data_IF_183473891243
#
_entry.id   IF_183473891243
#
_cell.length_a   1.000
_cell.length_b   1.000
_cell.length_c   1.000
_cell.angle_alpha   90.00
_cell.angle_beta   90.00
_cell.angle_gamma   90.00
#
_symmetry.space_group_name_H-M   'P 1'
#
loop_
_entity.id
_entity.type
_entity.pdbx_description
1 polymer ?
#
# COMPACT_ATOMS: atom_id res chain seq x y z
N UNK A 1 6.07 15.60 15.40
CA UNK A 1 7.56 15.35 14.90
C UNK A 1 8.39 16.39 15.34
N UNK A 2 9.16 16.47 16.43
CA UNK A 2 9.95 17.36 17.38
C UNK A 2 10.53 17.88 15.81
N UNK A 3 11.39 19.10 15.69
CA UNK A 3 12.24 19.79 14.64
C UNK A 3 13.61 18.74 15.24
N UNK A 4 13.72 18.64 16.38
CA UNK A 4 15.07 17.67 16.55
C UNK A 4 15.10 16.47 16.24
N UNK A 5 13.68 15.84 15.77
CA UNK A 5 13.74 14.48 14.81
C UNK A 5 13.90 14.87 13.47
N UNK A 6 13.51 15.30 12.82
CA UNK A 6 13.88 15.34 11.65
C UNK A 6 15.26 16.26 11.38
N UNK A 7 16.29 17.25 12.30
CA UNK A 7 17.67 17.77 12.25
C UNK A 7 18.41 16.26 12.92
N UNK A 8 18.18 15.29 13.38
CA UNK A 8 18.62 13.88 13.67
C UNK A 8 18.63 13.23 12.71
N UNK A 9 17.35 12.65 11.25
CA UNK A 9 17.33 12.34 10.47
C UNK A 9 18.35 12.90 9.51
N UNK A 10 18.07 14.31 9.00
CA UNK A 10 19.15 14.81 8.24
C UNK A 10 20.38 14.68 8.66
N UNK A 11 20.79 14.63 9.57
CA UNK A 11 22.59 14.30 9.84
C UNK A 11 22.49 12.98 10.39
N UNK A 12 21.77 12.08 10.42
CA UNK A 12 21.92 10.39 9.63
C UNK A 12 22.09 10.34 8.30
N UNK A 13 21.43 10.99 7.59
CA UNK A 13 21.58 10.48 5.79
C UNK A 13 23.13 11.70 5.71
N UNK A 14 23.38 12.45 6.33
CA UNK A 14 24.45 13.28 6.64
C UNK A 14 25.93 12.00 6.50
N UNK A 15 25.96 11.37 7.67
CA UNK A 15 26.77 10.50 8.18
C UNK A 15 27.24 9.58 7.11
N UNK A 16 25.95 8.94 6.93
CA UNK A 16 26.00 7.77 6.55
C UNK A 16 26.15 7.58 4.18
N UNK A 17 25.85 8.91 3.97
CA UNK A 17 26.50 9.33 2.74
C UNK A 17 27.86 8.94 2.29
N UNK A 18 28.63 9.66 2.90
CA UNK A 18 30.25 8.97 2.49
C UNK A 18 30.30 7.87 2.75
N UNK A 19 30.08 7.25 3.95
CA UNK A 19 30.52 5.85 4.12
C UNK A 19 30.12 4.94 2.94
N UNK A 20 28.92 4.95 2.46
CA UNK A 20 28.32 4.32 1.18
C UNK A 20 29.23 5.06 -0.03
N UNK A 21 29.54 6.17 0.23
CA UNK A 21 30.12 5.76 -1.29
C UNK A 21 31.37 5.27 -1.20
N UNK A 22 32.53 5.61 -0.35
CA UNK A 22 33.72 4.73 0.03
C UNK A 22 33.49 3.55 -0.01
N UNK A 23 32.59 2.87 0.37
CA UNK A 23 31.98 1.35 0.26
C UNK A 23 31.78 0.93 -0.79
N UNK A 24 31.12 2.06 -1.91
CA UNK A 24 30.89 1.32 -3.38
C UNK A 24 31.94 1.55 -4.00
N UNK A 25 32.61 2.50 -3.77
CA UNK A 25 34.40 2.45 -4.52
C UNK A 25 35.16 1.37 -4.31
N UNK A 26 35.56 0.96 -3.01
CA UNK A 26 35.90 -0.06 -2.55
C UNK A 26 35.85 -1.14 -3.13
N UNK A 27 34.01 -1.12 -3.72
CA UNK A 27 33.72 -2.90 -4.43
C UNK A 27 33.82 -2.53 -5.41
N UNK A 28 33.67 -1.38 -6.07
CA UNK A 28 34.16 -1.59 -7.65
C UNK A 28 35.66 -1.58 -7.97
N UNK A 29 36.16 -1.20 -6.86
CA UNK A 29 37.87 -1.77 -6.72
C UNK A 29 37.74 -3.24 -6.98
N UNK A 30 37.33 -3.99 -6.06
CA UNK A 30 37.46 -5.21 -5.96
C UNK A 30 36.14 -6.01 -6.92
N UNK A 31 35.27 -5.40 -7.28
CA UNK A 31 34.54 -6.33 -8.86
C UNK A 31 36.21 -5.81 -10.64
N UNK A 32 36.44 -5.14 -10.06
CA UNK A 32 37.58 -4.97 -11.37
C UNK A 32 38.49 -5.81 -11.27
N UNK A 33 39.44 -5.48 -10.08
CA UNK A 33 40.85 -6.08 -9.95
C UNK A 33 40.61 -7.72 -9.54
N UNK A 34 39.62 -8.40 -8.71
CA UNK A 34 39.25 -9.97 -8.36
C UNK A 34 38.09 -10.38 -8.81
N UNK A 35 37.11 -9.42 -9.81
CA UNK A 35 35.43 -10.16 -10.16
C UNK A 35 34.39 -10.34 -8.45
N UNK A 36 35.35 -9.67 -7.37
CA UNK A 36 34.08 -9.62 -6.27
C UNK A 36 32.85 -9.48 -6.50
N UNK A 37 31.80 -9.78 -6.43
CA UNK A 37 30.59 -9.25 -6.43
C UNK A 37 30.38 -8.45 -5.69
N UNK A 38 29.79 -7.36 -5.42
CA UNK A 38 29.09 -6.25 -4.64
C UNK A 38 28.41 -7.03 -3.38
N UNK A 39 29.05 -6.77 -1.82
CA UNK A 39 28.21 -7.15 -0.54
C UNK A 39 27.12 -7.12 -0.21
N UNK A 40 25.95 -8.01 -0.45
CA UNK A 40 24.53 -7.68 -0.01
C UNK A 40 24.42 -6.88 1.22
N UNK A 41 25.16 -6.95 2.12
CA UNK A 41 25.31 -5.75 3.28
C UNK A 41 25.58 -4.60 2.46
N UNK A 42 25.74 -3.83 1.64
CA UNK A 42 26.34 -3.15 1.03
C UNK A 42 25.15 -2.61 -0.08
N UNK A 43 24.52 -3.15 -0.45
CA UNK A 43 23.46 -3.36 -1.28
C UNK A 43 22.52 -2.80 -0.74
N UNK A 44 21.96 -3.71 0.43
CA UNK A 44 20.89 -2.96 1.74
C UNK A 44 21.36 -1.76 2.20
N UNK A 45 22.35 -1.47 2.14
CA UNK A 45 22.52 -0.16 2.92
C UNK A 45 22.32 0.77 2.08
N UNK A 46 22.67 0.71 0.62
CA UNK A 46 22.07 1.17 -0.18
C UNK A 46 20.35 1.58 -0.44
N UNK A 47 19.98 0.51 -0.25
CA UNK A 47 18.60 0.16 -0.68
C UNK A 47 17.97 1.05 0.38
N UNK A 48 18.52 1.08 1.96
CA UNK A 48 17.88 1.78 3.15
C UNK A 48 18.20 3.49 3.11
N UNK A 49 19.05 3.41 2.66
CA UNK A 49 19.67 5.00 2.21
C UNK A 49 18.68 5.58 1.18
N UNK A 50 18.34 5.17 0.06
CA UNK A 50 17.68 5.57 -0.79
C UNK A 50 15.99 6.10 -0.35
N UNK A 51 15.45 4.97 0.55
CA UNK A 51 14.33 4.68 1.05
C UNK A 51 14.09 6.00 2.31
N UNK A 52 15.03 6.33 3.21
CA UNK A 52 15.06 6.65 4.54
C UNK A 52 15.56 8.55 3.49
N UNK A 53 16.10 8.62 2.33
CA UNK A 53 16.07 9.68 1.70
C UNK A 53 14.28 10.32 1.03
N UNK A 54 14.07 9.31 0.81
CA UNK A 54 12.81 9.49 0.16
C UNK A 54 11.98 9.58 0.73
N UNK A 55 11.66 9.41 1.85
CA UNK A 55 10.92 9.50 3.13
C UNK A 55 10.91 10.94 4.23
N UNK A 56 12.25 11.04 4.25
CA UNK A 56 12.52 12.64 4.44
C UNK A 56 12.51 13.61 3.75
N UNK A 57 12.56 13.52 2.61
CA UNK A 57 12.12 14.22 1.03
C UNK A 57 10.35 14.49 1.47
N UNK A 58 9.56 13.67 1.14
CA UNK A 58 8.50 13.88 1.55
C UNK A 58 7.75 14.34 3.26
N UNK A 59 8.40 13.84 4.17
CA UNK A 59 8.38 15.08 5.30
C UNK A 59 8.41 16.28 4.97
N UNK A 60 9.37 16.42 4.70
CA UNK A 60 9.59 18.72 4.13
C UNK A 60 8.41 18.78 3.30
N UNK A 61 8.08 18.00 2.28
CA UNK A 61 6.89 18.47 1.29
C UNK A 61 6.26 18.78 2.12
N UNK A 62 5.62 17.98 3.11
CA UNK A 62 4.20 18.15 3.96
C UNK A 62 4.15 19.04 4.58
N UNK A 63 5.91 19.64 5.18
CA UNK A 63 6.07 20.94 5.95
C UNK A 63 5.69 21.92 5.37
N UNK A 64 6.34 22.03 4.24
CA UNK A 64 6.12 23.36 3.86
C UNK A 64 5.30 23.42 2.40
N UNK A 65 3.88 23.86 2.80
CA UNK A 65 2.90 24.30 1.98
C UNK A 65 3.51 25.33 0.45
N UNK A 66 4.60 24.51 -0.58
CA UNK A 66 4.77 25.03 -1.55
C UNK A 66 5.60 24.13 -2.72
N UNK A 67 4.74 24.24 -3.43
CA UNK A 67 5.70 23.69 -5.15
C UNK A 67 7.02 23.04 -5.21
N UNK A 68 6.79 21.79 -5.67
CA UNK A 68 7.23 21.22 -6.80
C UNK A 68 8.89 21.07 -6.90
N UNK A 69 9.76 21.85 -5.70
CA UNK A 69 11.16 21.21 -5.61
C UNK A 69 11.53 19.95 -5.17
N UNK A 70 11.35 19.07 -6.00
CA UNK A 70 12.45 17.46 -6.10
C UNK A 70 13.75 18.26 -5.24
N UNK A 71 13.87 17.38 -4.33
CA UNK A 71 15.62 17.93 -3.89
C UNK A 71 16.16 16.38 -4.30
N UNK A 72 17.16 16.92 -5.15
CA UNK A 72 17.49 15.28 -5.68
C UNK A 72 19.05 14.95 -4.84
N UNK A 73 19.61 16.17 -4.21
CA UNK A 73 20.91 15.67 -3.08
C UNK A 73 20.63 15.87 -2.02
N UNK A 74 21.44 15.42 -1.30
CA UNK A 74 21.47 15.65 -0.12
C UNK A 74 21.70 17.15 0.54
N UNK A 75 22.54 17.90 -0.30
CA UNK A 75 22.73 19.78 -0.36
C UNK A 75 21.06 20.30 -0.21
N UNK A 76 20.54 19.40 -1.41
CA UNK A 76 19.39 20.50 -1.88
C UNK A 76 18.28 19.90 -0.15
N UNK A 77 18.41 18.87 0.06
CA UNK A 77 17.57 18.52 1.03
C UNK A 77 18.22 19.27 2.87
N UNK A 78 19.34 19.22 2.92
CA UNK A 78 19.48 20.51 3.86
C UNK A 78 19.28 21.70 3.65
N UNK A 79 19.44 22.39 2.16
CA UNK A 79 18.74 24.06 2.02
C UNK A 79 17.26 23.53 2.11
N UNK A 80 16.45 22.66 1.87
CA UNK A 80 15.05 22.43 1.90
C UNK A 80 14.95 22.59 3.26
N UNK A 81 15.59 21.80 4.24
CA UNK A 81 14.81 21.88 5.74
C UNK A 81 15.66 23.34 5.91
N UNK A 82 16.72 24.13 5.57
CA UNK A 82 16.50 25.09 6.59
C UNK A 82 15.55 26.29 6.35
N UNK A 83 15.22 26.06 5.02
CA UNK A 83 13.79 26.84 4.56
C UNK A 83 12.15 26.81 5.05
N UNK A 84 12.24 25.30 5.51
CA UNK A 84 10.86 24.74 5.96
C UNK A 84 10.91 24.30 7.33
N UNK A 85 12.30 24.13 7.58
CA UNK A 85 12.22 24.15 9.47
C UNK A 85 11.85 25.86 9.88
N UNK A 86 10.93 25.65 11.36
CA UNK A 86 10.34 26.77 11.83
C UNK A 86 11.96 27.71 12.05
N UNK A 87 12.23 28.66 11.53
CA UNK A 87 12.75 30.12 11.91
C UNK A 87 12.38 29.96 13.33
N UNK A 88 13.31 29.54 14.62
CA UNK A 88 13.02 30.05 16.33
C UNK A 88 12.29 31.23 16.20
N UNK A 89 11.20 31.68 15.70
CA UNK A 89 10.18 32.23 15.79
C UNK A 89 9.23 31.81 17.45
N UNK A 90 8.97 32.24 18.15
CA UNK A 90 8.05 32.02 19.25
C UNK A 90 6.58 32.05 19.40
N UNK A 91 6.05 32.36 17.74
CA UNK A 91 4.77 32.95 17.75
C UNK A 91 4.34 31.47 16.99
N UNK A 92 4.85 30.71 16.59
CA UNK A 92 4.68 29.83 15.33
C UNK A 92 3.98 28.37 16.56
N UNK A 93 5.08 28.29 17.25
CA UNK A 93 4.41 27.14 17.79
C UNK A 93 3.15 27.18 18.99
N UNK A 94 2.56 28.33 19.38
CA UNK A 94 1.05 28.43 19.82
C UNK A 94 0.17 28.28 18.39
N UNK A 95 0.24 28.63 17.38
CA UNK A 95 -0.52 28.11 15.93
C UNK A 95 -0.74 27.25 16.39
N UNK A 96 0.45 26.31 15.74
CA UNK A 96 0.71 25.09 15.44
C UNK A 96 -0.28 23.91 16.15
N UNK A 97 -0.17 24.52 18.09
CA UNK A 97 -0.93 23.49 18.64
C UNK A 97 -2.62 24.02 18.71
N UNK A 98 -2.62 25.48 18.93
CA UNK A 98 -4.46 25.95 18.58
C UNK A 98 -4.93 25.29 17.23
N UNK A 99 -4.35 24.69 15.99
CA UNK A 99 -4.71 23.96 15.14
C UNK A 99 -5.18 22.43 15.56
N UNK A 100 -4.30 21.84 16.05
CA UNK A 100 -4.38 20.68 16.87
C UNK A 100 -5.57 20.56 17.22
N UNK A 101 -5.69 21.18 18.61
CA UNK A 101 -6.60 20.97 19.36
C UNK A 101 -8.30 21.59 18.84
N UNK A 102 -8.08 21.95 17.29
CA UNK A 102 -8.91 22.82 16.73
C UNK A 102 -9.50 21.33 15.76
N UNK A 103 -8.61 20.58 15.24
CA UNK A 103 -9.03 19.68 14.57
C UNK A 103 -9.77 18.56 15.63
N UNK A 104 -9.21 18.15 16.73
CA UNK A 104 -9.59 17.40 17.47
C UNK A 104 -11.10 17.86 18.31
N UNK A 105 -11.29 19.17 18.80
CA UNK A 105 -12.92 19.49 18.58
C UNK A 105 -13.23 19.11 17.43
N UNK A 106 -13.18 19.26 16.03
CA UNK A 106 -14.01 18.68 14.70
C UNK A 106 -14.43 17.06 14.91
N UNK A 107 -13.56 16.60 15.94
CA UNK A 107 -14.04 15.10 16.05
C UNK A 107 -15.66 14.77 16.47
N UNK A 108 -16.07 13.74 15.47
CA UNK A 108 -17.68 13.67 16.16
C UNK A 108 -17.77 12.27 15.85
N UNK A 109 -18.48 11.79 16.67
CA UNK A 109 -18.91 10.00 16.59
C UNK A 109 -20.48 10.07 15.58
N UNK A 110 -19.89 8.94 14.68
CA UNK A 110 -21.48 9.24 13.49
C UNK A 110 -22.69 8.98 14.11
N UNK A 111 -22.24 7.71 14.96
CA UNK A 111 -23.87 6.96 15.49
C UNK A 111 -24.28 7.63 17.00
N UNK A 112 -23.48 7.88 17.71
CA UNK A 112 -23.79 8.34 19.19
C UNK A 112 -23.24 10.09 19.90
N UNK A 113 -24.31 10.82 19.48
CA UNK A 113 -23.82 12.57 19.52
C UNK A 113 -23.56 12.68 21.05
N UNK A 114 -23.53 11.99 21.73
CA UNK A 114 -23.67 11.71 23.52
C UNK A 114 -22.38 10.85 23.92
N UNK A 115 -21.17 10.57 22.64
CA UNK A 115 -20.07 9.64 23.30
C UNK A 115 -19.21 10.05 24.45
N UNK A 116 -19.89 10.06 25.29
CA UNK A 116 -18.63 10.22 26.74
C UNK A 116 -17.18 9.99 26.56
N UNK A 117 -16.43 9.31 25.98
CA UNK A 117 -15.46 9.28 25.82
C UNK A 117 -15.16 10.43 25.00
N UNK A 118 -15.34 10.77 24.19
CA UNK A 118 -14.60 11.73 23.02
C UNK A 118 -15.05 13.34 23.89
N UNK A 119 -16.78 13.37 24.55
CA UNK A 119 -16.98 14.63 25.01
C UNK A 119 -15.29 14.82 25.93
N UNK A 120 -14.76 13.41 26.79
CA UNK A 120 -14.13 13.98 27.92
C UNK A 120 -12.39 14.45 27.05
N UNK A 121 -12.31 13.82 25.94
CA UNK A 121 -11.57 14.47 25.20
C UNK A 121 -11.54 16.02 24.37
N UNK A 122 -12.65 16.05 23.89
CA UNK A 122 -13.00 17.69 23.67
C UNK A 122 -13.03 18.42 24.48
N UNK A 123 -13.62 18.40 26.16
CA UNK A 123 -13.30 18.88 27.22
C UNK A 123 -12.02 19.24 27.61
N UNK A 124 -10.98 18.26 27.70
CA UNK A 124 -9.13 18.38 27.84
C UNK A 124 -9.22 19.06 26.87
N UNK A 125 -9.21 19.32 25.71
CA UNK A 125 -8.61 20.39 24.26
C UNK A 125 -9.11 21.20 24.95
N UNK A 126 -10.08 22.08 25.04
CA UNK A 126 -11.13 23.03 25.59
C UNK A 126 -10.05 23.82 26.76
N UNK A 127 -10.31 22.94 27.52
CA UNK A 127 -9.49 23.44 28.70
C UNK A 127 -7.67 23.60 28.09
N UNK A 128 -6.81 22.83 27.79
CA UNK A 128 -5.66 23.24 26.90
C UNK A 128 -5.48 24.37 26.36
N UNK A 129 -6.79 24.58 25.55
CA UNK A 129 -6.54 26.25 24.69
C UNK A 129 -6.87 27.52 25.24
N UNK A 130 -7.91 27.22 26.40
CA UNK A 130 -7.54 28.44 27.06
C UNK A 130 -6.64 28.17 28.26
N UNK A 131 -5.68 27.42 28.11
CA UNK A 131 -4.35 27.30 29.20
C UNK A 131 -3.08 28.57 28.15
N UNK A 132 -3.36 27.77 27.18
CA UNK A 132 -2.75 27.99 26.08
C UNK A 132 -2.25 29.80 26.12
N UNK A 133 -3.58 30.53 25.93
CA UNK A 133 -4.11 31.74 25.97
C UNK A 133 -3.17 32.36 27.70
N UNK A 134 -2.56 31.81 28.50
CA UNK A 134 -2.17 32.31 29.59
C UNK A 134 -1.13 32.09 30.57
N UNK A 135 -0.47 30.72 29.64
CA UNK A 135 0.82 30.36 30.16
C UNK A 135 1.67 30.59 29.12
N UNK A 136 3.55 30.87 30.04
CA UNK A 136 4.35 30.37 29.24
C UNK A 136 4.51 29.49 29.34
N UNK A 137 4.24 28.59 27.28
CA UNK A 137 4.45 27.28 26.47
C UNK A 137 6.00 26.66 26.87
N UNK A 138 6.82 27.08 27.53
CA UNK A 138 8.13 26.83 27.42
C UNK A 138 8.38 26.30 28.95
N UNK A 139 7.52 26.06 29.95
CA UNK A 139 7.80 26.14 30.77
C UNK A 139 6.56 24.70 32.03
N UNK A 140 5.65 24.51 30.64
CA UNK A 140 4.46 23.70 31.10
C UNK A 140 4.95 22.54 30.54
N UNK A 141 5.00 21.06 31.49
CA UNK A 141 5.05 19.97 30.85
C UNK A 141 3.86 19.36 29.63
N UNK A 142 2.74 19.57 30.31
CA UNK A 142 1.45 19.49 29.01
C UNK A 142 1.70 19.83 27.78
N UNK A 143 1.96 21.54 27.77
CA UNK A 143 2.47 21.76 25.92
C UNK A 143 3.29 21.80 25.44
N UNK A 144 4.39 21.51 26.31
CA UNK A 144 5.18 20.76 25.87
C UNK A 144 5.13 19.39 25.24
N UNK A 145 4.64 18.37 26.25
CA UNK A 145 3.76 16.98 25.50
C UNK A 145 3.13 16.93 24.14
N UNK A 146 2.11 18.31 24.14
CA UNK A 146 1.25 18.50 22.77
C UNK A 146 2.40 18.96 21.38
N UNK A 147 3.57 19.67 21.60
CA UNK A 147 4.30 20.07 20.94
C UNK A 147 5.59 18.61 20.72
N UNK A 148 5.61 17.99 21.28
CA UNK A 148 6.50 17.12 21.09
C UNK A 148 5.64 15.78 20.25
N UNK A 149 4.47 15.66 20.33
CA UNK A 149 3.45 14.37 19.73
C UNK A 149 3.26 13.55 20.75
N UNK A 150 3.79 13.40 22.22
CA UNK A 150 3.56 12.70 23.10
C UNK A 150 2.27 12.54 23.85
N UNK A 151 1.45 13.64 24.01
CA UNK A 151 -0.10 14.12 24.70
C UNK A 151 -0.69 13.00 23.95
N UNK A 152 -1.72 12.48 25.23
CA UNK A 152 -2.66 11.74 24.51
C UNK A 152 -3.98 12.40 23.74
N UNK A 153 -4.25 13.41 23.42
CA UNK A 153 -4.59 14.36 21.97
C UNK A 153 -4.12 13.96 21.12
N UNK A 154 -2.95 14.32 20.91
CA UNK A 154 -2.02 14.16 19.79
C UNK A 154 -2.22 12.06 18.78
N UNK A 155 -2.16 11.33 20.24
CA UNK A 155 -2.65 9.81 19.81
C UNK A 155 -4.14 9.67 18.85
N UNK A 156 -5.03 10.38 20.27
CA UNK A 156 -6.24 10.51 19.15
C UNK A 156 -6.68 10.85 17.77
N UNK A 157 -5.76 12.06 18.05
CA UNK A 157 -6.00 12.57 16.05
C UNK A 157 -4.93 11.50 14.85
N UNK A 158 -3.95 10.66 15.62
CA UNK A 158 -2.84 10.32 14.53
C UNK A 158 -3.73 8.98 14.48
N UNK A 159 -4.25 8.27 15.73
CA UNK A 159 -5.04 7.09 15.81
C UNK A 159 -6.25 7.53 14.28
N UNK A 160 -6.97 8.42 14.58
CA UNK A 160 -8.17 8.91 13.80
C UNK A 160 -7.99 9.15 12.35
N UNK A 161 -6.87 9.54 11.81
CA UNK A 161 -6.33 10.23 10.61
C UNK A 161 -5.00 9.24 9.78
N UNK A 162 -4.58 8.42 11.10
CA UNK A 162 -3.46 7.55 10.39
C UNK A 162 -3.37 6.09 11.12
N UNK A 163 -4.46 5.48 11.43
CA UNK A 163 -4.36 4.76 12.20
C UNK A 163 -4.20 3.16 11.77
N UNK A 164 -4.80 2.95 10.18
CA UNK A 164 -4.33 1.88 9.46
C UNK A 164 -3.21 2.29 8.74
N UNK A 165 -2.22 2.83 9.18
CA UNK A 165 -0.71 3.09 8.87
C UNK A 165 -0.03 2.77 10.17
N UNK A 166 -0.77 2.67 11.28
CA UNK A 166 -0.07 2.11 12.26
C UNK A 166 0.31 0.38 12.51
N UNK A 167 1.36 -0.03 12.99
CA UNK A 167 1.41 -1.60 13.04
C UNK A 167 0.69 -2.20 14.29
N UNK A 168 0.47 -3.22 14.04
CA UNK A 168 -0.30 -3.96 15.50
C UNK A 168 -0.09 -3.55 16.93
N UNK A 169 1.51 -2.97 17.29
CA UNK A 169 2.35 -3.02 18.38
C UNK A 169 2.02 -1.44 18.51
N UNK A 170 1.97 -0.47 17.21
CA UNK A 170 1.90 1.28 17.56
C UNK A 170 0.56 1.52 17.87
N UNK A 171 -0.45 0.49 17.10
CA UNK A 171 -1.91 0.95 17.37
C UNK A 171 -2.24 0.06 19.35
N UNK A 172 -2.08 -0.78 19.41
CA UNK A 172 -2.48 -1.42 20.77
C UNK A 172 -1.51 -0.51 21.89
N UNK A 173 -0.45 -0.32 21.73
CA UNK A 173 0.26 1.09 22.74
C UNK A 173 -0.32 2.12 22.45
N UNK A 174 -1.14 3.17 21.59
CA UNK A 174 -1.61 3.75 21.57
C UNK A 174 -2.79 3.94 22.07
N UNK A 175 -3.68 2.86 21.68
CA UNK A 175 -4.67 2.29 22.18
C UNK A 175 -4.82 1.77 23.15
N UNK A 176 -3.83 1.50 24.59
CA UNK A 176 -3.95 1.62 25.22
C UNK A 176 -3.90 2.81 26.30
N UNK A 177 -3.29 3.57 25.68
CA UNK A 177 -2.96 5.03 26.02
C UNK A 177 -4.19 6.08 25.54
N UNK A 178 -5.00 5.57 25.08
CA UNK A 178 -6.56 6.12 25.05
C UNK A 178 -6.96 5.61 25.69
N UNK A 179 -6.87 4.58 26.15
CA UNK A 179 -8.19 3.76 27.04
C UNK A 179 -8.30 4.06 28.51
N UNK A 180 -6.03 4.18 28.99
CA UNK A 180 -6.18 4.16 30.27
C UNK A 180 -6.52 6.28 30.38
N UNK A 181 -6.61 6.72 29.52
CA UNK A 181 -7.14 8.32 29.54
C UNK A 181 -8.34 8.94 29.13
N UNK A 182 -9.43 8.30 28.51
CA UNK A 182 -10.52 8.58 27.90
C UNK A 182 -11.74 7.62 27.93
N UNK A 183 -10.78 6.55 28.28
CA UNK A 183 -11.85 5.30 28.74
C UNK A 183 -11.64 3.99 27.23
N UNK A 184 -12.36 2.95 27.65
CA UNK A 184 -11.85 1.67 26.58
C UNK A 184 -12.92 1.72 25.39
N UNK A 185 -13.87 2.77 25.40
CA UNK A 185 -14.53 2.52 24.27
C UNK A 185 -13.95 3.46 22.74
N UNK A 186 -13.32 4.33 23.56
CA UNK A 186 -12.63 5.31 22.40
C UNK A 186 -11.90 4.52 21.43
N UNK A 187 -10.83 3.89 21.95
CA UNK A 187 -9.92 3.05 20.99
C UNK A 187 -10.90 2.03 19.95
N UNK A 188 -11.96 1.63 20.65
CA UNK A 188 -13.04 0.60 19.80
C UNK A 188 -13.53 1.62 19.16
N UNK A 189 -14.10 2.62 19.02
CA UNK A 189 -15.10 3.68 18.19
C UNK A 189 -14.02 4.09 17.05
N UNK A 190 -12.67 4.22 16.95
CA UNK A 190 -11.83 4.29 16.06
C UNK A 190 -11.66 3.25 15.48
N UNK A 191 -11.58 2.07 15.77
CA UNK A 191 -10.82 0.55 15.29
C UNK A 191 -12.30 0.44 14.70
N UNK A 192 -13.65 0.78 14.20
CA UNK A 192 -14.41 0.74 13.98
C UNK A 192 -14.69 1.89 13.11
N UNK A 193 -14.38 3.01 12.50
CA UNK A 193 -14.66 3.86 11.64
C UNK A 193 -15.16 4.66 12.37
N UNK A 194 -15.64 4.93 13.41
CA UNK A 194 -17.21 5.84 14.07
C UNK A 194 -16.64 6.73 14.55
N UNK A 195 -15.36 7.08 14.62
CA UNK A 195 -14.73 8.72 14.89
C UNK A 195 -14.60 9.81 13.45
N UNK A 196 -15.51 10.56 13.14
CA UNK A 196 -14.98 11.49 11.87
C UNK A 196 -14.67 12.70 12.39
N UNK A 197 -14.02 13.51 10.98
CA UNK A 197 -14.02 14.75 11.48
C UNK A 197 -14.72 15.24 11.11
N UNK A 198 -16.04 16.60 11.63
CA UNK A 198 -16.61 17.17 10.39
C UNK A 198 -15.89 18.00 9.58
N UNK A 199 -16.17 18.32 8.02
CA UNK A 199 -15.65 18.96 6.88
C UNK A 199 -16.81 20.03 6.63
N UNK A 200 -16.42 20.78 7.21
CA UNK A 200 -17.36 22.30 7.71
C UNK A 200 -18.01 22.25 5.78
N UNK A 201 -19.40 21.84 6.31
CA UNK A 201 -20.22 22.16 5.45
C UNK A 201 -20.51 23.39 3.89
N UNK A 202 -20.52 23.47 2.99
CA UNK A 202 -20.60 24.41 2.40
C UNK A 202 -22.04 23.50 1.77
N UNK A 203 -23.12 23.91 1.90
CA UNK A 203 -24.48 22.92 1.64
C UNK A 203 -25.03 23.88 0.16
N UNK A 204 -24.59 23.06 -0.81
CA UNK A 204 -25.20 22.99 -2.41
C UNK A 204 -26.70 21.52 -1.90
N UNK A 205 -27.60 22.69 -1.67
CA UNK A 205 -29.44 21.95 -1.90
C UNK A 205 -28.85 21.11 -3.39
N UNK A 206 -28.72 19.84 -3.35
CA UNK A 206 -29.44 19.50 -4.88
C UNK A 206 -30.82 18.34 -3.82
N UNK A 207 -31.86 18.37 -4.21
CA UNK A 207 -33.14 18.33 -3.86
C UNK A 207 -32.97 16.86 -3.97
N UNK A 208 -33.58 16.30 -2.94
CA UNK A 208 -33.72 14.35 -3.03
C UNK A 208 -34.57 14.49 -4.15
N UNK A 209 -34.05 13.18 -4.80
CA UNK A 209 -35.02 12.36 -5.74
C UNK A 209 -35.90 11.67 -5.16
N UNK A 210 -37.29 12.18 -5.25
CA UNK A 210 -38.44 11.05 -4.52
C UNK A 210 -38.42 9.43 -4.88
N UNK A 211 -37.85 8.89 -4.17
CA UNK A 211 -37.90 7.58 -4.02
C UNK A 211 -39.39 7.08 -3.17
N UNK A 212 -40.45 6.67 -3.67
CA UNK A 212 -41.33 6.41 -3.41
C UNK A 212 -41.19 5.47 -2.40
N UNK A 213 -41.92 5.42 -0.76
CA UNK A 213 -41.50 4.27 0.08
C UNK A 213 -42.72 3.47 -0.73
N UNK A 214 -42.23 2.50 -0.65
CA UNK A 214 -43.14 0.74 -0.53
C UNK A 214 -42.90 0.40 1.42
N UNK A 215 -44.69 0.80 1.62
CA UNK A 215 -44.91 -0.22 2.60
C UNK A 215 -44.67 -1.66 3.28
N UNK A 216 -44.47 -1.27 4.84
CA UNK A 216 -44.07 -2.35 5.34
C UNK A 216 -45.05 -3.30 5.96
N UNK A 217 -45.40 -4.06 5.36
CA UNK A 217 -46.42 -5.24 6.36
C UNK A 217 -46.35 -5.27 7.37
N UNK A 218 -46.86 -5.42 8.53
CA UNK A 218 -46.55 -5.55 9.95
C UNK A 218 -47.64 -6.84 9.96
N UNK A 219 -46.74 -7.57 11.17
CA UNK A 219 -48.08 -9.15 12.02
C UNK A 219 -47.55 -10.09 11.75
N UNK A 220 -46.83 -11.14 12.56
CA UNK A 220 -47.34 -12.11 12.88
C UNK A 220 -48.60 -12.40 13.60
N UNK A 221 -49.37 -13.16 13.65
CA UNK A 221 -49.10 -14.74 14.31
C UNK A 221 -48.95 -16.32 13.75
N UNK A 222 -48.12 -17.27 14.35
CA UNK A 222 -48.79 -18.22 14.93
C UNK A 222 -47.32 -19.05 15.45
N UNK A 223 -47.24 -19.03 16.81
CA UNK A 223 -46.56 -20.67 16.81
C UNK A 223 -47.12 -21.77 16.92
N UNK A 224 -46.37 -23.14 16.27
CA UNK A 224 -46.74 -24.52 16.67
C UNK A 224 -45.48 -25.00 17.11
N UNK A 225 -45.17 -25.57 17.93
CA UNK A 225 -44.01 -26.59 18.68
C UNK A 225 -44.06 -27.64 18.30
N UNK A 226 -43.60 -28.95 17.96
CA UNK A 226 -43.76 -30.10 17.67
C UNK A 226 -41.95 -30.43 17.82
N UNK A 227 -41.79 -31.50 19.18
CA UNK A 227 -41.05 -32.11 19.72
C UNK A 227 -40.27 -32.69 18.78
N UNK A 228 -38.49 -33.42 19.28
CA UNK A 228 -38.03 -34.08 18.57
C UNK A 228 -38.37 -35.26 18.79
N UNK A 229 -37.22 -36.59 17.96
CA UNK A 229 -37.10 -38.02 17.99
C UNK A 229 -35.79 -38.27 17.82
N UNK A 230 -35.24 -38.52 19.42
CA UNK A 230 -33.90 -39.56 19.31
C UNK A 230 -34.02 -40.55 18.40
N UNK A 231 -32.72 -41.19 18.30
CA UNK A 231 -32.03 -42.48 18.21
C UNK A 231 -32.09 -42.78 16.73
N UNK A 232 -30.28 -43.22 16.58
CA UNK A 232 -29.80 -44.33 16.32
C UNK A 232 -29.71 -44.68 14.57
N UNK A 233 -28.88 -44.50 14.30
CA UNK A 233 -28.10 -45.77 13.61
C UNK A 233 -27.62 -45.37 11.98
N UNK A 234 -26.22 -45.69 11.70
CA UNK A 234 -25.83 -45.77 10.04
C UNK A 234 -26.49 -47.11 9.33
N UNK A 235 -26.09 -47.08 8.58
CA UNK A 235 -25.48 -47.77 7.91
C UNK A 235 -24.20 -46.88 6.32
N UNK A 236 -23.23 -47.37 6.28
CA UNK A 236 -22.24 -46.99 4.98
C UNK A 236 -23.03 -47.32 3.38
N UNK A 237 -22.51 -46.77 2.65
CA UNK A 237 -21.74 -47.32 1.15
C UNK A 237 -20.90 -46.31 0.99
N UNK A 238 -19.76 -47.13 0.49
CA UNK A 238 -19.30 -46.72 0.03
C UNK A 238 -19.07 -46.64 -2.12
N UNK A 239 -18.80 -45.35 -2.29
CA UNK A 239 -18.55 -45.14 -3.87
C UNK A 239 -16.84 -44.76 -3.93
N UNK A 240 -16.38 -45.90 -4.69
CA UNK A 240 -15.14 -46.17 -4.83
C UNK A 240 -14.82 -45.60 -6.48
N UNK A 241 -13.64 -44.58 -6.66
CA UNK A 241 -12.69 -44.34 -7.66
C UNK A 241 -11.66 -43.90 -7.34
N UNK A 242 -10.26 -44.46 -8.08
CA UNK A 242 -8.97 -44.58 -8.03
C UNK A 242 -8.30 -43.77 -7.49
N UNK A 243 -7.19 -44.55 -6.48
CA UNK A 243 -6.13 -43.31 -5.93
C UNK A 243 -5.24 -43.77 -7.01
N UNK A 244 -4.61 -42.62 -7.85
CA UNK A 244 -3.02 -43.01 -8.72
C UNK A 244 -2.04 -43.28 -7.76
N UNK A 245 -1.21 -43.97 -7.11
CA UNK A 245 -0.09 -44.22 -7.06
C UNK A 245 1.05 -43.59 -7.70
N UNK A 246 1.64 -42.80 -7.33
CA UNK A 246 2.60 -42.19 -7.91
C UNK A 246 4.05 -43.13 -6.92
N UNK A 247 4.82 -43.45 -7.88
CA UNK A 247 5.64 -44.50 -7.39
C UNK A 247 6.83 -43.78 -7.47
N UNK A 248 7.88 -43.08 -6.02
CA UNK A 248 9.01 -42.00 -5.93
C UNK A 248 9.93 -42.42 -6.74
N UNK A 249 10.21 -42.28 -8.22
CA UNK A 249 11.66 -42.57 -8.64
C UNK A 249 12.31 -41.98 -8.21
N UNK A 250 13.79 -42.29 -7.95
CA UNK A 250 14.79 -41.72 -7.78
C UNK A 250 15.17 -40.37 -8.77
N UNK A 251 15.52 -39.07 -8.34
CA UNK A 251 16.15 -38.52 -9.20
C UNK A 251 17.60 -38.29 -10.57
N UNK A 252 17.47 -38.95 -11.18
CA UNK A 252 18.41 -39.39 -12.40
C UNK A 252 19.21 -37.92 -12.49
N UNK A 253 20.55 -37.57 -12.55
CA UNK A 253 21.15 -36.82 -12.51
C UNK A 253 21.55 -37.01 -14.39
N UNK A 254 20.87 -36.39 -15.04
CA UNK A 254 21.84 -36.26 -16.29
C UNK A 254 21.36 -34.06 -16.70
N UNK A 255 22.58 -33.98 -16.66
CA UNK A 255 22.75 -32.54 -16.59
C UNK A 255 22.32 -31.39 -17.63
N UNK A 256 21.10 -30.86 -17.29
CA UNK A 256 21.55 -29.55 -17.87
C UNK A 256 20.36 -28.70 -16.88
N UNK A 257 20.86 -27.23 -15.73
CA UNK A 257 20.53 -26.45 -15.00
C UNK A 257 19.97 -26.91 -13.88
N UNK A 258 21.12 -26.66 -13.13
CA UNK A 258 21.11 -26.41 -11.72
C UNK A 258 21.72 -25.18 -11.42
N UNK A 259 20.49 -23.95 -11.68
CA UNK A 259 21.21 -22.72 -10.66
C UNK A 259 20.39 -21.91 -9.97
N UNK A 260 22.05 -22.50 -8.43
CA UNK A 260 21.48 -21.06 -7.23
C UNK A 260 22.25 -20.15 -7.48
N UNK A 261 21.86 -19.04 -7.43
CA UNK A 261 22.86 -17.29 -7.38
C UNK A 261 22.63 -16.91 -8.75
N UNK A 262 22.37 -15.35 -8.42
CA UNK A 262 22.45 -14.47 -9.40
C UNK A 262 23.54 -13.81 -10.14
N UNK A 263 24.17 -14.67 -11.13
CA UNK A 263 25.21 -13.88 -11.86
C UNK A 263 24.47 -13.16 -12.86
N UNK A 264 24.71 -11.65 -13.57
CA UNK A 264 24.30 -10.61 -14.27
C UNK A 264 25.66 -11.16 -15.56
N UNK A 265 25.21 -11.74 -16.19
CA UNK A 265 26.39 -11.88 -17.50
C UNK A 265 26.53 -10.49 -17.76
N UNK A 266 27.45 -9.88 -17.51
CA UNK A 266 27.51 -8.59 -18.86
C UNK A 266 27.83 -9.13 -20.36
N UNK A 267 26.87 -9.22 -20.99
CA UNK A 267 26.77 -8.98 -22.42
C UNK A 267 25.80 -7.88 -22.74
N UNK A 268 26.94 -7.17 -23.07
CA UNK A 268 26.31 -5.69 -24.15
C UNK A 268 25.01 -6.24 -24.81
N UNK A 269 23.90 -5.71 -24.58
CA UNK A 269 22.66 -6.04 -25.54
C UNK A 269 22.73 -5.47 -26.52
N UNK A 270 23.42 -5.27 -27.64
CA UNK A 270 23.30 -5.25 -29.36
C UNK A 270 22.77 -6.62 -29.92
N UNK A 271 21.52 -6.27 -29.61
CA UNK A 271 20.35 -7.13 -30.15
C UNK A 271 19.40 -6.57 -29.73
N UNK A 272 18.75 -6.31 -30.88
CA UNK A 272 17.10 -5.75 -30.73
C UNK A 272 16.19 -7.04 -30.31
N UNK A 273 15.03 -6.92 -29.09
CA UNK A 273 14.47 -8.28 -28.71
C UNK A 273 14.15 -8.66 -29.83
N UNK A 274 14.61 -9.96 -30.31
CA UNK A 274 13.91 -10.47 -31.83
C UNK A 274 12.23 -11.14 -31.29
N UNK A 275 11.27 -10.11 -31.24
CA UNK A 275 9.50 -10.57 -31.65
C UNK A 275 10.16 -11.17 -32.66
N UNK A 276 9.31 -12.90 -32.02
CA UNK A 276 8.79 -13.78 -33.03
C UNK A 276 7.91 -13.23 -33.92
N UNK A 277 8.40 -12.92 -35.61
CA UNK A 277 7.04 -12.50 -36.26
C UNK A 277 5.31 -13.04 -35.93
N UNK A 278 4.65 -12.15 -35.29
CA UNK A 278 3.14 -12.16 -35.46
C UNK A 278 3.09 -12.00 -33.69
N UNK A 279 3.90 -11.83 -32.86
CA UNK A 279 3.47 -11.23 -31.47
C UNK A 279 2.36 -9.94 -31.53
N UNK A 280 1.56 -10.24 -30.64
CA UNK A 280 0.97 -8.46 -30.88
C UNK A 280 2.02 -7.72 -29.92
N UNK A 281 1.97 -6.29 -30.06
CA UNK A 281 3.05 -5.59 -29.57
C UNK A 281 2.22 -5.00 -28.37
N UNK A 282 2.88 -4.86 -27.30
CA UNK A 282 2.36 -4.09 -26.10
C UNK A 282 3.04 -3.41 -25.03
N UNK A 283 2.58 -2.27 -24.56
CA UNK A 283 2.68 -1.86 -23.13
C UNK A 283 2.64 -1.91 -21.98
N UNK A 284 3.54 -2.57 -20.73
CA UNK A 284 2.68 -2.43 -19.73
C UNK A 284 3.39 -1.78 -18.65
N UNK A 285 2.91 -1.13 -18.24
CA UNK A 285 2.95 -0.51 -16.99
C UNK A 285 2.67 -0.60 -15.62
N UNK A 286 3.48 -0.83 -14.59
CA UNK A 286 3.06 -1.27 -12.94
C UNK A 286 4.07 0.51 -11.95
N UNK A 287 2.58 0.07 -11.25
CA UNK A 287 3.54 1.01 -10.06
C UNK A 287 4.06 -0.14 -9.00
N UNK A 288 5.32 0.26 -8.71
CA UNK A 288 6.21 -0.78 -7.52
C UNK A 288 5.98 0.08 -6.20
N UNK A 289 5.37 -0.79 -5.16
CA UNK A 289 5.72 0.24 -3.92
C UNK A 289 7.11 0.55 -3.80
N UNK A 290 7.57 1.77 -3.59
CA UNK A 290 8.78 2.45 -3.17
C UNK A 290 9.24 2.68 -4.13
N UNK A 291 8.83 2.36 -5.48
CA UNK A 291 9.46 2.12 -6.83
C UNK A 291 9.02 3.64 -8.06
N UNK A 292 7.85 3.38 -7.62
CA UNK A 292 6.76 4.11 -8.81
C UNK A 292 6.35 3.52 -9.70
N UNK A 293 6.17 4.25 -11.18
CA UNK A 293 5.74 3.90 -12.21
C UNK A 293 6.98 3.25 -13.43
N UNK A 294 7.01 2.41 -13.73
CA UNK A 294 7.97 1.55 -14.76
C UNK A 294 7.27 0.79 -15.43
N UNK A 295 7.63 0.93 -17.17
CA UNK A 295 7.29 0.87 -17.80
C UNK A 295 8.02 -0.14 -18.73
N UNK A 296 7.47 -1.36 -19.52
CA UNK A 296 7.77 -2.51 -19.83
C UNK A 296 7.17 -3.08 -21.13
N UNK A 297 7.85 -4.12 -22.34
CA UNK A 297 7.44 -4.59 -23.46
C UNK A 297 6.27 -5.40 -23.05
N UNK A 298 5.77 -6.39 -23.95
CA UNK A 298 5.00 -7.15 -23.63
C UNK A 298 6.18 -8.28 -24.35
N UNK A 299 5.67 -9.94 -23.08
CA UNK A 299 6.53 -10.64 -22.66
C UNK A 299 7.49 -10.61 -22.18
N UNK A 300 8.16 -9.22 -21.25
CA UNK A 300 8.51 -9.03 -20.45
C UNK A 300 8.14 -8.94 -19.14
N UNK A 301 9.20 -9.42 -17.76
CA UNK A 301 8.93 -9.07 -16.44
C UNK A 301 8.74 -8.06 -15.72
N UNK A 302 7.22 -7.49 -15.76
CA UNK A 302 7.14 -5.88 -15.30
C UNK A 302 6.53 -6.25 -13.78
N UNK A 303 7.29 -6.04 -12.97
CA UNK A 303 7.59 -6.19 -11.45
C UNK A 303 9.32 -6.09 -11.34
N UNK A 304 9.49 -6.71 -9.84
CA UNK A 304 10.81 -7.24 -8.84
C UNK A 304 10.09 -8.55 -8.11
N UNK A 305 11.13 -9.80 -8.61
CA UNK A 305 11.02 -11.13 -8.08
C UNK A 305 11.50 -10.81 -6.84
N UNK A 306 11.62 -11.67 -6.26
CA UNK A 306 11.96 -11.58 -4.64
C UNK A 306 12.54 -10.75 -3.97
N UNK A 307 12.45 -9.42 -4.29
CA UNK A 307 12.69 -7.95 -3.88
C UNK A 307 11.38 -7.39 -2.45
N UNK A 308 10.49 -8.38 -2.33
CA UNK A 308 9.50 -7.59 -1.49
C UNK A 308 8.51 -6.93 -1.74
N UNK A 309 8.70 -6.47 -2.71
CA UNK A 309 8.02 -4.94 -3.26
C UNK A 309 7.14 -5.67 -4.02
N UNK A 310 5.47 -4.96 -3.67
CA UNK A 310 4.31 -4.96 -4.29
C UNK A 310 3.50 -4.40 -5.19
N UNK A 311 3.28 -5.21 -6.57
CA UNK A 311 2.16 -3.98 -7.57
C UNK A 311 0.89 -3.36 -6.40
N UNK A 312 1.04 -2.18 -7.01
CA UNK A 312 0.07 -1.40 -6.43
C UNK A 312 -1.13 -0.82 -7.47
N UNK A 313 -0.74 -0.86 -9.18
CA UNK A 313 -1.07 -0.71 -9.99
C UNK A 313 -0.56 -1.08 -11.29
N UNK A 314 -1.36 -1.40 -12.34
CA UNK A 314 -1.09 -1.75 -13.49
C UNK A 314 -1.75 -1.11 -14.26
N UNK A 315 -1.21 -0.89 -15.59
CA UNK A 315 -1.74 -0.59 -17.01
C UNK A 315 -0.98 -0.61 -18.17
N UNK A 316 -2.41 -1.26 -19.03
CA UNK A 316 -1.64 -2.28 -20.59
C UNK A 316 -2.56 -1.41 -21.63
N UNK A 317 -1.38 -1.66 -22.80
CA UNK A 317 -1.97 -1.12 -23.79
C UNK A 317 -1.73 -1.26 -24.79
N UNK A 318 -2.39 -1.90 -26.27
CA UNK A 318 -1.83 -2.52 -27.34
C UNK A 318 -0.91 -1.72 -28.09
N UNK A 319 0.03 -1.80 -28.61
CA UNK A 319 1.29 -0.46 -28.64
C UNK A 319 2.18 -1.59 -29.80
N UNK A 320 1.99 -1.23 -31.15
CA UNK A 320 1.40 -0.32 -31.91
C UNK A 320 -0.33 -0.78 -31.64
N UNK A 321 -1.30 0.06 -31.98
CA UNK A 321 -2.64 -0.07 -32.24
C UNK A 321 -2.88 -0.74 -32.82
N UNK A 322 -4.03 -1.91 -32.62
CA UNK A 322 -4.48 -2.67 -34.12
C UNK A 322 -6.33 -2.17 -34.01
N UNK A 323 -6.63 -2.09 -35.15
CA UNK A 323 -8.13 -1.14 -35.42
C UNK A 323 -8.71 -2.64 -34.87
N UNK A 324 -9.82 -2.80 -34.22
CA UNK A 324 -10.81 -3.89 -33.90
C UNK A 324 -10.04 -4.83 -33.24
N UNK A 325 -9.22 -4.62 -32.62
CA UNK A 325 -8.43 -5.34 -31.15
C UNK A 325 -8.37 -4.15 -30.15
N UNK A 326 -8.79 -4.70 -28.80
CA UNK A 326 -8.86 -4.28 -27.25
C UNK A 326 -8.34 -5.09 -26.37
N UNK A 327 -7.80 -4.69 -25.34
CA UNK A 327 -7.64 -5.81 -23.76
C UNK A 327 -8.39 -4.56 -23.32
N UNK A 328 -8.62 -5.72 -22.41
CA UNK A 328 -9.57 -5.47 -20.90
C UNK A 328 -9.34 -6.11 -19.72
N UNK A 329 -8.86 -5.85 -18.70
CA UNK A 329 -8.18 -6.84 -16.99
C UNK A 329 -8.72 -5.47 -16.02
N UNK A 330 -8.95 -6.40 -15.02
CA UNK A 330 -9.21 -6.31 -13.62
C UNK A 330 -8.11 -6.50 -12.50
N UNK A 331 -8.70 -5.99 -11.45
CA UNK A 331 -7.68 -6.30 -10.77
C UNK A 331 -8.12 -6.23 -9.18
N UNK A 332 -7.96 -7.74 -8.48
CA UNK A 332 -8.46 -7.56 -6.75
C UNK A 332 -7.53 -6.78 -6.29
N UNK A 333 -8.04 -5.71 -5.61
CA UNK A 333 -7.12 -4.97 -4.55
C UNK A 333 -7.33 -5.08 -3.28
N UNK A 334 -6.35 -5.09 -2.68
CA UNK A 334 -6.56 -5.99 -0.91
C UNK A 334 -7.30 -4.96 -0.47
N UNK A 335 -8.23 -5.48 0.59
CA UNK A 335 -9.26 -4.57 1.05
C UNK A 335 -9.91 -3.66 0.69
N UNK A 336 -10.22 -3.36 -0.97
CA UNK A 336 -11.11 -2.91 -1.58
C UNK A 336 -12.15 -4.18 -2.32
N UNK A 337 -11.55 -5.16 -3.03
CA UNK A 337 -11.83 -6.22 -3.72
C UNK A 337 -11.52 -5.91 -5.21
N UNK A 338 -12.56 -6.76 -6.08
CA UNK A 338 -12.45 -6.62 -7.31
C UNK A 338 -12.65 -5.37 -8.03
N UNK A 339 -11.90 -4.58 -8.56
CA UNK A 339 -12.19 -3.69 -9.46
C UNK A 339 -13.04 -3.61 -10.65
N UNK A 340 -13.79 -2.75 -10.77
CA UNK A 340 -14.10 -2.53 -12.52
C UNK A 340 -13.45 -3.08 -13.31
N UNK A 341 -13.64 -3.53 -14.96
CA UNK A 341 -12.86 -3.34 -15.36
C UNK A 341 -12.46 -2.44 -16.22
N UNK A 342 -11.26 -2.92 -16.14
CA UNK A 342 -10.22 -0.92 -17.03
C UNK A 342 -10.39 -2.10 -18.87
N UNK A 343 -10.01 -0.83 -19.23
CA UNK A 343 -9.67 -1.23 -20.86
C UNK A 343 -8.89 -0.37 -21.07
N UNK A 344 -7.94 -0.53 -22.99
CA UNK A 344 -6.75 0.09 -23.27
C UNK A 344 -6.15 1.00 -22.76
N UNK A 345 -5.05 0.83 -21.83
CA UNK A 345 -4.21 2.33 -21.45
C UNK A 345 -4.75 2.84 -20.33
N UNK A 346 -5.74 2.78 -19.52
CA UNK A 346 -6.40 2.84 -18.77
C UNK A 346 -5.76 2.14 -17.23
N UNK A 347 -5.81 2.88 -16.00
CA UNK A 347 -4.94 2.08 -14.84
C UNK A 347 -6.17 1.35 -13.68
N UNK A 348 -5.96 0.28 -13.63
CA UNK A 348 -6.17 -0.46 -12.41
C UNK A 348 -5.26 -0.83 -11.14
N UNK A 349 -5.75 -0.55 -9.84
CA UNK A 349 -4.90 -0.33 -8.71
C UNK A 349 -4.85 1.39 -8.10
N UNK A 350 -4.78 1.28 -6.96
CA UNK A 350 -4.45 2.48 -6.10
C UNK A 350 -3.06 2.88 -6.33
N UNK A 351 -2.44 3.31 -6.68
CA UNK A 351 -0.85 3.82 -6.45
C UNK A 351 -0.51 4.47 -5.93
N UNK A 352 0.11 4.51 -4.82
CA UNK A 352 0.83 5.14 -3.49
C UNK A 352 -0.30 5.39 -2.52
N UNK A 353 -1.74 4.47 -2.19
CA UNK A 353 -2.07 4.37 -1.76
C UNK A 353 -2.10 2.87 -0.47
N UNK A 354 -0.83 2.26 -0.75
CA UNK A 354 -0.12 1.12 -0.12
C UNK A 354 -1.16 -0.26 0.03
N UNK A 355 -1.87 -0.22 -1.18
CA UNK A 355 -2.75 -1.14 -1.35
C UNK A 355 -2.19 -2.21 -2.43
N UNK A 356 -1.77 -3.62 -2.40
CA UNK A 356 -1.08 -4.31 -3.30
C UNK A 356 -2.25 -5.11 -4.04
N UNK A 357 -1.94 -5.35 -5.44
CA UNK A 357 -2.61 -6.05 -6.85
C UNK A 357 -2.29 -7.55 -5.43
N UNK A 358 -3.51 -8.67 -5.57
CA UNK A 358 -3.36 -9.80 -4.89
C UNK A 358 -3.55 -10.97 -6.05
N UNK A 359 -4.46 -10.50 -7.07
CA UNK A 359 -4.60 -10.80 -8.51
C UNK A 359 -4.83 -10.14 -9.70
N UNK A 360 -5.53 -10.92 -10.83
CA UNK A 360 -6.11 -10.03 -12.58
C UNK A 360 -6.80 -11.17 -12.70
N UNK A 361 -7.42 -10.62 -13.68
CA UNK A 361 -7.69 -10.98 -15.22
C UNK A 361 -7.80 -10.41 -16.30
N UNK A 362 -7.50 -10.72 -17.41
CA UNK A 362 -6.72 -10.22 -18.68
C UNK A 362 -7.64 -11.28 -19.79
N UNK A 363 -8.17 -10.17 -20.60
CA UNK A 363 -8.36 -10.83 -21.73
C UNK A 363 -8.47 -10.00 -23.33
N UNK A 364 -8.98 -10.24 -24.47
CA UNK A 364 -8.85 -9.67 -25.59
C UNK A 364 -10.67 -9.20 -25.54
N UNK A 365 -10.95 -7.90 -26.28
CA UNK A 365 -11.72 -7.64 -26.77
C UNK A 365 -11.92 -6.84 -28.06
N UNK A 366 -13.01 -6.68 -28.64
CA UNK A 366 -13.11 -6.25 -30.00
C UNK A 366 -13.62 -7.11 -31.08
N UNK A 367 -13.67 -6.70 -32.49
CA UNK A 367 -14.02 -7.96 -33.91
C UNK A 367 -12.63 -8.68 -33.85
N UNK A 368 -11.61 -8.38 -33.01
CA UNK A 368 -10.32 -9.06 -34.21
C UNK A 368 -10.02 -9.61 -32.97
N UNK A 369 -10.51 -9.36 -31.24
CA UNK A 369 -9.88 -10.85 -30.93
C UNK A 369 -10.15 -12.30 -30.42
N UNK A 370 -11.07 -12.52 -31.61
CA UNK A 370 -11.12 -13.97 -31.93
C UNK A 370 -10.32 -14.54 -32.39
N UNK A 371 -9.20 -14.00 -32.95
CA UNK A 371 -8.29 -14.31 -33.97
C UNK A 371 -6.76 -14.29 -33.26
N UNK A 372 -6.57 -13.84 -31.88
CA UNK A 372 -5.67 -13.74 -30.56
C UNK A 372 -5.93 -14.54 -29.47
N UNK A 373 -5.14 -15.02 -28.56
CA UNK A 373 -4.73 -15.69 -27.23
C UNK A 373 -3.81 -14.47 -26.56
N UNK A 374 -4.67 -14.21 -25.08
CA UNK A 374 -3.83 -13.57 -24.08
C UNK A 374 -3.04 -14.36 -23.62
N UNK A 375 -2.18 -14.38 -22.94
CA UNK A 375 -1.53 -14.94 -22.19
C UNK A 375 -0.70 -14.62 -20.52
N UNK A 376 -0.89 -14.87 -19.64
CA UNK A 376 -0.38 -13.85 -18.33
C UNK A 376 0.11 -15.22 -17.40
N UNK A 377 1.15 -14.81 -16.79
CA UNK A 377 1.60 -14.84 -15.31
C UNK A 377 1.96 -14.20 -14.73
N UNK A 378 1.86 -14.21 -12.83
CA UNK A 378 2.73 -13.52 -11.92
C UNK A 378 3.34 -14.73 -10.87
N UNK A 379 4.60 -13.47 -10.27
CA UNK A 379 4.96 -13.73 -9.44
C UNK A 379 4.23 -13.49 -7.85
N UNK A 380 4.15 -14.51 -6.80
CA UNK A 380 3.05 -13.97 -5.92
C UNK A 380 4.45 -14.37 -4.73
N UNK A 381 3.94 -13.01 -3.80
CA UNK A 381 4.56 -13.61 -2.33
C UNK A 381 4.31 -14.92 -1.76
N UNK A 382 5.17 -15.59 -0.84
CA UNK A 382 5.04 -17.02 -0.44
C UNK A 382 4.69 -18.25 -1.55
N UNK A 383 4.60 -17.87 -2.77
CA UNK A 383 3.99 -18.97 -4.37
C UNK A 383 4.96 -18.78 -4.52
N UNK A 384 5.09 -18.18 -4.87
CA UNK A 384 5.95 -17.95 -6.15
C UNK A 384 5.68 -17.62 -7.22
N UNK A 385 6.35 -18.07 -8.64
CA UNK A 385 5.70 -18.22 -10.14
C UNK A 385 4.27 -18.77 -10.08
N UNK A 386 3.02 -18.42 -10.80
CA UNK A 386 1.71 -19.27 -10.69
C UNK A 386 2.17 -19.62 -11.86
N UNK A 387 1.22 -20.72 -12.43
CA UNK A 387 1.12 -21.27 -13.66
C UNK A 387 0.48 -20.45 -14.69
N UNK A 388 0.98 -20.33 -15.87
CA UNK A 388 0.00 -19.49 -17.19
C UNK A 388 -0.82 -19.35 -17.01
N UNK A 389 -2.15 -18.49 -17.08
CA UNK A 389 -3.55 -18.39 -16.97
C UNK A 389 -3.65 -17.35 -18.91
N UNK A 390 -4.85 -18.09 -19.16
CA UNK A 390 -5.04 -17.00 -20.11
C UNK A 390 -6.72 -16.50 -20.58
N UNK A 391 -6.69 -15.58 -21.52
CA UNK A 391 -8.42 -15.07 -21.56
C UNK A 391 -9.19 -15.06 -20.61
N UNK A 392 -8.94 -14.38 -19.81
CA UNK A 392 -9.88 -14.01 -18.97
C UNK A 392 -9.86 -15.03 -17.56
N UNK A 393 -9.09 -16.22 -17.54
CA UNK A 393 -9.03 -17.05 -16.33
C UNK A 393 -8.20 -16.21 -15.47
N UNK A 394 -8.47 -16.30 -13.85
CA UNK A 394 -8.24 -15.50 -12.48
C UNK A 394 -6.77 -16.38 -12.12
N UNK A 395 -5.89 -15.20 -12.16
CA UNK A 395 -4.01 -14.89 -11.67
C UNK A 395 -3.73 -14.50 -10.63
N UNK A 396 -3.73 -15.34 -9.65
CA UNK A 396 -3.72 -14.73 -8.26
C UNK A 396 -4.23 -15.30 -7.10
N UNK A 397 -4.31 -14.68 -6.23
CA UNK A 397 -5.63 -14.74 -4.90
C UNK A 397 -6.28 -13.61 -4.38
N UNK A 398 -7.54 -14.29 -4.27
CA UNK A 398 -8.61 -13.12 -3.33
C UNK A 398 -8.47 -13.07 -1.71
N UNK A 399 -8.45 -12.26 -1.38
CA UNK A 399 -8.01 -11.84 0.20
C UNK A 399 -7.51 -12.84 0.93
N UNK A 400 -6.35 -13.58 0.19
CA UNK A 400 -5.34 -14.23 0.87
C UNK A 400 -4.16 -13.04 1.40
N UNK A 401 -4.46 -12.15 1.40
CA UNK A 401 -3.10 -10.92 1.86
C UNK A 401 -1.95 -11.15 1.10
N UNK A 402 -2.00 -11.67 -0.11
CA UNK A 402 -0.54 -12.55 -0.91
C UNK A 402 -0.61 -11.44 -1.75
N UNK A 403 0.62 -10.26 -1.79
CA UNK A 403 0.75 -9.52 -2.69
C UNK A 403 1.41 -10.09 -4.13
N UNK A 404 1.43 -9.66 -5.31
CA UNK A 404 1.64 -9.94 -6.61
C UNK A 404 2.77 -9.17 -6.54
N UNK A 405 4.33 -9.47 -6.98
CA UNK A 405 5.50 -8.72 -6.97
C UNK A 405 5.87 -8.51 -8.74
N UNK A 406 4.95 -9.27 -9.22
CA UNK A 406 5.86 -8.99 -10.92
C UNK A 406 4.47 -9.51 -11.73
N UNK A 407 4.54 -9.22 -12.83
CA UNK A 407 3.52 -9.87 -14.26
C UNK A 407 4.29 -9.83 -15.59
N UNK A 408 3.92 -10.99 -16.18
CA UNK A 408 4.92 -11.09 -17.57
C UNK A 408 3.53 -11.09 -18.24
N UNK A 409 2.98 -10.87 -19.36
CA UNK A 409 2.33 -10.30 -20.43
C UNK A 409 2.11 -10.56 -22.11
N UNK A 410 1.87 -11.55 -22.59
CA UNK A 410 1.77 -11.57 -24.21
C UNK A 410 0.59 -12.00 -24.78
N UNK A 411 0.78 -11.79 -25.97
CA UNK A 411 -0.38 -11.93 -27.16
C UNK A 411 -0.11 -12.41 -28.35
N UNK A 412 -0.46 -13.22 -28.68
CA UNK A 412 -0.02 -14.52 -29.66
C UNK A 412 -1.41 -14.70 -30.59
N UNK A 413 -1.60 -15.11 -31.96
CA UNK A 413 -2.56 -15.44 -32.85
C UNK A 413 -2.93 -16.71 -32.86
N UNK A 414 -4.02 -17.17 -33.25
CA UNK A 414 -4.49 -18.45 -32.63
C UNK A 414 -4.18 -18.99 -33.75
N UNK A 415 -3.71 -20.29 -33.75
CA UNK A 415 -3.63 -21.35 -35.07
C UNK A 415 -4.90 -21.86 -35.03
#
# INVERSE_FOLDING_TARGET
MATDDLQQHLNSLGDRYPKLGQALEQAAKALKDSGTPISEQLLQGLINYNRDFANFQQKLQNRGQTTAVVARSLVDLQQLYQKVAPATDEGAIPQQVLSLLEQILRLTHSEQKDFAPLQQAHKQAQQLKQHISQADLKSDPQLKALVTGQHPLNILLNLVNSGDQLNDEQWAKSAEILDNTFGKSLGVAISRGKIVSQSGGSTTTQPPLNVTAVERPTANPDIVILEEPTTTKAPSDVIIVPSVEINPQPLTIDGQNIVFGNTAIVGQPTGKPEVKPGTVGLRVRVHLQGLGDRDFGGGEYAGTKGQGRRLEAFQMAINPPIPGLDIQYMAHIAQVGDSPTASNGQMVGEPGQNRQIEGFAIKLAGPEAPKYDVFYNAHIQNKGDVPVCSNGQYCGTRGQSLRVEGIKVWVEPKK
#
